data_IF_489352605606
#
_entry.id   IF_489352605606
#
_cell.length_a   1.000
_cell.length_b   1.000
_cell.length_c   1.000
_cell.angle_alpha   90.00
_cell.angle_beta   90.00
_cell.angle_gamma   90.00
#
_symmetry.space_group_name_H-M   'P 1'
#
loop_
_entity.id
_entity.type
_entity.pdbx_description
1 polymer ?
#
# COMPACT_ATOMS: atom_id res chain seq x y z
N UNK A 1 -13.57 -30.14 -47.80
CA UNK A 1 -12.96 -30.09 -46.37
C UNK A 1 -12.47 -29.02 -46.19
N UNK A 2 -12.07 -28.38 -46.95
CA UNK A 2 -11.36 -26.72 -46.46
C UNK A 2 -11.89 -25.72 -45.80
N UNK A 3 -13.56 -25.53 -46.12
CA UNK A 3 -14.08 -24.50 -45.27
C UNK A 3 -14.26 -24.52 -44.01
N UNK A 4 -14.48 -25.96 -43.58
CA UNK A 4 -14.79 -26.51 -42.44
C UNK A 4 -13.11 -26.40 -41.48
N UNK A 5 -12.19 -26.66 -41.79
CA UNK A 5 -10.89 -26.31 -41.70
C UNK A 5 -10.18 -24.97 -40.99
N UNK A 6 -10.58 -23.84 -42.23
CA UNK A 6 -10.49 -22.52 -41.86
C UNK A 6 -11.38 -22.14 -41.00
N UNK A 7 -12.65 -22.50 -40.89
CA UNK A 7 -13.82 -21.78 -39.52
C UNK A 7 -13.51 -22.98 -38.53
N UNK A 8 -12.48 -23.78 -37.99
CA UNK A 8 -12.23 -24.01 -36.97
C UNK A 8 -10.68 -23.27 -36.75
N UNK A 9 -9.91 -22.92 -37.41
CA UNK A 9 -8.25 -22.07 -37.00
C UNK A 9 -9.00 -20.74 -36.49
N UNK A 10 -9.65 -20.23 -37.59
CA UNK A 10 -10.80 -18.95 -37.33
C UNK A 10 -11.50 -19.07 -35.43
N UNK A 11 -11.75 -19.53 -35.41
CA UNK A 11 -12.37 -20.34 -33.98
C UNK A 11 -11.80 -19.93 -33.36
N UNK A 12 -10.65 -21.23 -33.36
CA UNK A 12 -9.79 -21.04 -32.21
C UNK A 12 -8.13 -19.80 -32.15
N UNK A 13 -8.74 -19.08 -33.18
CA UNK A 13 -7.86 -17.97 -33.07
C UNK A 13 -8.81 -16.24 -32.23
N UNK A 14 -9.90 -16.68 -32.41
CA UNK A 14 -10.86 -16.02 -31.28
C UNK A 14 -11.02 -16.17 -29.98
N UNK A 15 -11.29 -17.39 -29.78
CA UNK A 15 -10.71 -18.04 -28.72
C UNK A 15 -9.77 -17.59 -27.59
N UNK A 16 -8.32 -17.89 -28.76
CA UNK A 16 -6.56 -17.15 -27.78
C UNK A 16 -6.75 -15.82 -27.94
N UNK A 17 -7.76 -14.31 -28.78
CA UNK A 17 -7.90 -13.15 -28.79
C UNK A 17 -8.54 -13.65 -27.66
N UNK A 18 -9.37 -13.49 -27.29
CA UNK A 18 -10.68 -13.54 -25.82
C UNK A 18 -9.45 -14.16 -24.64
N UNK A 19 -8.86 -14.55 -24.45
CA UNK A 19 -8.13 -15.14 -23.69
C UNK A 19 -6.82 -14.18 -23.16
N UNK A 20 -6.52 -13.94 -24.01
CA UNK A 20 -5.42 -12.79 -24.09
C UNK A 20 -5.58 -11.56 -23.45
N UNK A 21 -6.89 -11.12 -24.41
CA UNK A 21 -7.26 -10.00 -23.41
C UNK A 21 -7.93 -10.03 -22.08
N UNK A 22 -8.01 -10.86 -21.61
CA UNK A 22 -8.73 -11.30 -20.69
C UNK A 22 -7.75 -11.34 -19.42
N UNK A 23 -6.44 -12.15 -19.99
CA UNK A 23 -5.09 -11.93 -19.09
C UNK A 23 -5.23 -10.59 -19.48
N UNK A 24 -4.77 -9.91 -19.90
CA UNK A 24 -4.38 -8.34 -20.15
C UNK A 24 -5.12 -7.60 -19.27
N UNK A 25 -6.65 -7.57 -19.00
CA UNK A 25 -7.40 -6.69 -18.28
C UNK A 25 -7.74 -7.30 -16.65
N UNK A 26 -6.92 -8.46 -16.67
CA UNK A 26 -6.84 -8.81 -15.19
C UNK A 26 -5.23 -8.70 -14.63
N UNK A 27 -4.21 -8.48 -15.67
CA UNK A 27 -3.29 -7.98 -15.10
C UNK A 27 -2.88 -6.38 -14.62
N UNK A 28 -3.74 -5.74 -15.72
CA UNK A 28 -3.84 -4.28 -15.15
C UNK A 28 -4.80 -3.99 -14.64
N UNK A 29 -5.51 -4.69 -13.69
CA UNK A 29 -6.35 -4.78 -12.71
C UNK A 29 -5.66 -4.79 -11.58
N UNK A 30 -4.63 -6.16 -11.76
CA UNK A 30 -3.73 -6.30 -10.43
C UNK A 30 -2.37 -5.12 -9.97
N UNK A 31 -2.25 -4.38 -11.81
CA UNK A 31 -0.78 -3.33 -11.69
C UNK A 31 -1.85 -1.87 -11.02
N UNK A 32 -3.07 -1.69 -11.11
CA UNK A 32 -3.90 -0.86 -10.61
C UNK A 32 -3.78 -1.08 -8.99
N UNK A 33 -4.64 -2.29 -8.41
CA UNK A 33 -4.47 -2.43 -7.37
C UNK A 33 -2.95 -2.63 -6.52
N UNK A 34 -1.92 -2.71 -7.34
CA UNK A 34 -0.66 -2.36 -6.70
C UNK A 34 0.26 -1.06 -6.54
N UNK A 35 -0.14 -0.25 -7.22
CA UNK A 35 -0.55 0.96 -7.10
C UNK A 35 -0.67 1.86 -6.17
N UNK A 36 -2.32 1.46 -6.31
CA UNK A 36 -3.05 1.97 -4.81
C UNK A 36 -2.54 1.59 -3.55
N UNK A 37 -1.95 0.52 -3.13
CA UNK A 37 -1.24 -0.02 -1.94
C UNK A 37 0.20 0.80 -2.12
N UNK A 38 1.14 1.07 -2.63
CA UNK A 38 2.03 1.79 -3.15
C UNK A 38 1.72 3.40 -2.49
N UNK A 39 0.36 4.17 -2.78
CA UNK A 39 0.35 5.40 -2.65
C UNK A 39 -0.70 5.37 -1.24
N UNK A 40 -1.58 4.34 -0.78
CA UNK A 40 -1.31 4.11 0.69
C UNK A 40 0.04 4.33 1.50
N UNK A 41 0.76 3.12 1.45
CA UNK A 41 1.87 3.35 1.83
C UNK A 41 2.65 4.19 2.25
N UNK A 42 2.71 5.17 1.10
CA UNK A 42 3.41 6.23 0.89
C UNK A 42 2.66 7.78 2.03
N UNK A 43 1.33 7.29 1.95
CA UNK A 43 0.55 8.79 2.94
C UNK A 43 1.14 8.36 3.92
N UNK A 44 0.83 7.02 4.83
CA UNK A 44 1.00 6.38 5.25
C UNK A 44 2.05 6.56 6.25
N UNK A 45 3.72 6.50 5.69
CA UNK A 45 4.48 6.79 5.83
C UNK A 45 4.51 8.13 6.18
N UNK A 46 4.29 9.18 5.45
CA UNK A 46 4.20 10.73 5.71
C UNK A 46 3.70 11.15 7.53
N UNK A 47 2.51 10.20 7.57
CA UNK A 47 1.92 10.57 8.33
C UNK A 47 2.44 9.61 9.64
N UNK A 48 3.08 8.69 9.57
CA UNK A 48 4.08 8.17 10.80
C UNK A 48 5.38 9.35 11.12
N UNK A 49 5.95 9.89 9.91
CA UNK A 49 7.14 10.53 10.00
C UNK A 49 6.53 11.64 11.16
N UNK A 50 5.45 12.49 10.41
CA UNK A 50 4.87 13.49 11.47
C UNK A 50 4.25 13.46 12.48
N UNK A 51 3.86 12.45 12.98
CA UNK A 51 3.48 12.00 14.53
C UNK A 51 5.17 11.81 15.37
N UNK A 52 6.04 11.76 14.85
CA UNK A 52 7.35 11.38 15.36
C UNK A 52 7.94 12.67 15.65
N UNK A 53 7.55 13.74 14.17
CA UNK A 53 8.01 15.08 14.59
C UNK A 53 7.33 15.58 15.54
N UNK A 54 6.20 15.71 15.56
CA UNK A 54 5.01 16.39 16.08
C UNK A 54 5.29 15.74 18.20
N UNK A 55 5.51 14.73 18.00
CA UNK A 55 5.81 13.73 19.67
C UNK A 55 7.54 14.46 19.81
N UNK A 56 8.41 14.61 18.97
CA UNK A 56 9.27 15.57 19.42
C UNK A 56 9.55 16.71 20.03
N UNK A 57 8.93 17.80 19.14
CA UNK A 57 8.49 18.95 19.46
C UNK A 57 7.75 19.55 20.76
N UNK A 58 7.07 18.38 21.07
CA UNK A 58 6.42 18.42 22.44
C UNK A 58 7.17 17.72 23.27
N UNK A 59 8.19 16.86 23.21
CA UNK A 59 9.34 16.36 24.13
C UNK A 59 9.62 17.63 24.31
N UNK A 60 10.58 18.65 23.51
CA UNK A 60 11.32 19.49 23.44
C UNK A 60 10.53 20.74 24.55
N UNK A 61 9.40 21.27 23.86
CA UNK A 61 8.42 22.13 25.00
C UNK A 61 8.47 22.03 26.25
N UNK A 62 8.49 20.77 26.60
CA UNK A 62 7.85 20.34 27.77
C UNK A 62 9.51 20.61 28.82
N UNK A 63 10.38 20.43 28.25
CA UNK A 63 12.02 20.49 28.84
C UNK A 63 11.67 21.83 29.79
N UNK A 64 11.01 23.14 28.98
CA UNK A 64 11.31 24.44 29.11
C UNK A 64 9.67 24.90 29.85
N UNK A 65 8.84 23.66 30.22
CA UNK A 65 7.94 23.85 31.18
C UNK A 65 7.84 23.35 32.91
N UNK A 66 7.30 23.53 33.53
CA UNK A 66 7.34 23.03 34.95
C UNK A 66 5.93 22.25 35.46
N UNK A 67 5.69 21.98 36.43
CA UNK A 67 4.40 21.13 37.10
C UNK A 67 3.63 20.43 36.16
N UNK A 68 2.52 20.66 36.02
CA UNK A 68 1.41 20.33 35.44
C UNK A 68 1.18 20.12 33.42
N UNK A 69 1.72 21.73 33.17
CA UNK A 69 1.92 21.76 31.90
C UNK A 69 3.11 21.17 31.18
N UNK A 70 4.49 20.83 31.74
CA UNK A 70 5.28 20.04 31.38
C UNK A 70 4.35 18.28 31.59
N UNK A 71 3.68 17.71 32.35
CA UNK A 71 3.41 16.87 32.30
C UNK A 71 2.02 16.53 31.01
N UNK A 72 1.54 17.28 31.11
CA UNK A 72 0.28 17.42 29.68
C UNK A 72 1.27 17.39 28.28
N UNK A 73 1.96 17.89 28.60
CA UNK A 73 2.97 17.71 27.42
C UNK A 73 3.88 16.34 26.82
N UNK A 74 4.28 15.80 27.90
CA UNK A 74 4.75 14.69 27.78
C UNK A 74 3.70 13.85 27.85
N UNK A 75 2.64 13.21 28.44
CA UNK A 75 1.39 12.93 28.09
C UNK A 75 1.08 12.63 26.86
N UNK A 76 0.91 13.79 26.17
CA UNK A 76 0.49 14.09 24.61
C UNK A 76 1.80 13.80 23.32
N UNK A 77 2.66 14.08 23.92
CA UNK A 77 4.03 13.36 23.23
C UNK A 77 4.04 11.79 23.42
N UNK A 78 3.60 11.15 24.31
CA UNK A 78 3.93 9.58 24.40
C UNK A 78 2.50 9.18 24.08
N UNK A 79 1.16 9.98 23.50
CA UNK A 79 -0.04 9.20 22.80
C UNK A 79 0.59 9.35 21.33
N UNK A 80 1.10 10.73 21.58
CA UNK A 80 1.60 10.54 19.40
C UNK A 80 2.99 9.05 19.25
N UNK A 81 3.52 9.10 20.18
CA UNK A 81 4.54 7.92 19.97
C UNK A 81 3.75 6.47 19.49
N UNK A 82 2.45 6.23 21.03
CA UNK A 82 2.11 5.02 20.41
C UNK A 82 1.13 5.16 19.03
N UNK A 83 0.69 5.83 18.89
CA UNK A 83 0.02 6.25 17.33
C UNK A 83 1.04 6.09 16.16
N UNK A 84 2.09 6.52 16.61
CA UNK A 84 3.28 6.12 15.29
C UNK A 84 4.03 4.98 15.36
N UNK A 85 3.76 3.97 17.09
CA UNK A 85 4.35 2.75 16.69
C UNK A 85 3.20 2.37 15.88
N UNK A 86 1.79 2.06 16.11
CA UNK A 86 0.61 1.52 15.49
C UNK A 86 1.13 1.62 14.21
N UNK A 87 0.83 2.93 13.53
CA UNK A 87 1.82 3.17 11.95
C UNK A 87 2.39 2.51 11.59
N UNK A 88 4.17 2.30 12.34
CA UNK A 88 4.36 1.63 12.03
C UNK A 88 4.60 -0.07 11.58
N UNK A 89 3.47 -0.36 12.50
CA UNK A 89 3.10 -1.72 12.94
C UNK A 89 2.04 -2.16 10.90
N UNK A 90 1.12 -1.30 10.94
CA UNK A 90 0.51 -1.02 9.52
C UNK A 90 1.20 -1.22 8.43
N UNK A 91 2.42 0.21 8.34
CA UNK A 91 3.69 0.19 7.35
C UNK A 91 4.18 -0.97 7.25
N UNK A 92 4.55 -2.13 8.48
CA UNK A 92 4.80 -3.43 7.72
C UNK A 92 4.13 -4.12 6.91
N UNK A 93 2.52 -4.50 7.20
CA UNK A 93 1.49 -4.78 6.95
C UNK A 93 1.17 -4.91 5.37
N UNK A 94 1.15 -3.68 5.26
CA UNK A 94 1.49 -2.99 3.73
C UNK A 94 2.40 -3.26 2.97
N UNK A 95 3.55 -3.02 3.82
CA UNK A 95 5.07 -3.85 2.76
C UNK A 95 4.78 -5.74 2.09
N UNK A 96 4.22 -5.74 3.83
CA UNK A 96 4.24 -7.61 3.34
C UNK A 96 3.04 -7.67 2.20
N UNK A 97 1.73 -6.74 2.25
CA UNK A 97 0.69 -7.72 1.28
C UNK A 97 1.47 -6.99 -0.54
N UNK A 98 2.29 -5.66 -0.39
CA UNK A 98 2.61 -4.74 -1.81
C UNK A 98 3.85 -6.04 -2.61
N UNK A 99 4.43 -6.86 -1.46
CA UNK A 99 5.51 -7.60 -1.47
C UNK A 99 4.61 -9.03 -2.48
N UNK A 100 3.56 -9.70 -1.41
CA UNK A 100 2.85 -10.67 -2.15
C UNK A 100 2.27 -10.49 -3.48
N UNK A 101 1.79 -9.02 -3.77
CA UNK A 101 1.01 -9.27 -5.11
C UNK A 101 1.90 -8.72 -5.56
N UNK A 102 3.20 -7.87 -5.65
CA UNK A 102 4.12 -7.84 -6.72
C UNK A 102 4.47 -9.33 -7.06
N UNK A 103 4.73 -10.21 -6.14
CA UNK A 103 5.19 -11.74 -6.32
C UNK A 103 4.25 -11.95 -7.70
N UNK A 104 2.70 -12.52 -6.74
CA UNK A 104 2.29 -12.63 -8.14
C UNK A 104 1.51 -12.15 -9.53
N UNK A 105 1.71 -10.62 -9.55
CA UNK A 105 2.10 -10.22 -10.95
C UNK A 105 2.86 -10.66 -11.70
N UNK A 106 4.11 -11.06 -11.07
CA UNK A 106 5.44 -11.46 -11.96
C UNK A 106 4.99 -12.59 -12.51
N UNK A 107 4.34 -13.78 -11.62
CA UNK A 107 3.71 -15.17 -11.63
C UNK A 107 2.62 -15.29 -12.72
N UNK A 108 1.89 -14.16 -13.13
CA UNK A 108 1.03 -14.07 -14.04
C UNK A 108 1.48 -13.29 -15.92
#
# INVERSE_FOLDING_TARGET
MAARSRYRVHLDEQRKKKETETQGKKRAHAEEQLQDLKVKRDSLHKVTESLGKEANELAEQAEGKAGSKMAHLISKSNALRRAAKDKLSQLKVLGDEIATKSAELKSM
#
